data_IF_034875863095
#
_entry.id   IF_034875863095
#
_cell.length_a   1.000
_cell.length_b   1.000
_cell.length_c   1.000
_cell.angle_alpha   90.00
_cell.angle_beta   90.00
_cell.angle_gamma   90.00
#
_symmetry.space_group_name_H-M   'P 1'
#
loop_
_entity.id
_entity.type
_entity.pdbx_description
1 polymer ?
#
# COMPACT_ATOMS: atom_id res chain seq x y z
N UNK A 1 11.39 16.48 19.22
CA UNK A 1 11.95 16.71 18.63
C UNK A 1 11.85 16.76 16.92
N UNK A 2 11.08 17.72 16.67
CA UNK A 2 10.39 18.01 15.46
C UNK A 2 11.31 18.24 14.23
N UNK A 3 11.33 17.47 13.16
CA UNK A 3 11.90 17.18 11.90
C UNK A 3 11.43 18.41 11.17
N UNK A 4 12.06 19.80 10.75
CA UNK A 4 11.65 20.55 9.54
C UNK A 4 11.98 20.04 8.58
N UNK A 5 10.74 19.80 7.99
CA UNK A 5 10.90 19.29 6.44
C UNK A 5 10.94 20.57 5.40
N UNK A 6 12.08 21.11 4.46
CA UNK A 6 11.89 21.66 3.72
C UNK A 6 11.29 22.04 2.31
N UNK A 7 10.51 22.63 2.25
CA UNK A 7 8.93 22.48 1.20
C UNK A 7 9.90 22.95 0.02
N UNK A 8 9.82 21.94 -1.25
CA UNK A 8 10.37 21.67 -2.18
C UNK A 8 9.15 22.44 -3.10
N UNK A 9 9.41 23.98 -3.78
CA UNK A 9 8.44 24.74 -4.71
C UNK A 9 9.02 24.19 -6.30
N UNK A 10 7.96 23.19 -6.33
CA UNK A 10 8.27 22.53 -7.96
C UNK A 10 8.30 23.35 -8.93
N UNK A 11 7.83 24.95 -8.90
CA UNK A 11 7.32 25.42 -10.01
C UNK A 11 8.65 26.05 -10.89
N UNK A 12 9.84 25.91 -11.19
CA UNK A 12 10.52 26.19 -12.35
C UNK A 12 11.14 25.28 -13.44
N UNK A 13 10.66 24.47 -14.03
CA UNK A 13 10.53 23.89 -15.21
C UNK A 13 9.72 23.81 -16.47
N UNK A 14 8.83 24.80 -16.68
CA UNK A 14 8.04 25.17 -17.65
C UNK A 14 7.80 26.15 -18.72
N UNK A 15 9.54 26.67 -18.68
CA UNK A 15 9.75 27.98 -19.45
C UNK A 15 10.25 27.89 -20.70
N UNK A 16 10.63 27.18 -21.13
CA UNK A 16 11.69 27.09 -21.98
C UNK A 16 11.76 26.33 -23.53
N UNK A 17 9.87 25.65 -23.87
CA UNK A 17 9.94 25.15 -25.10
C UNK A 17 8.71 25.73 -26.33
N UNK A 18 8.28 26.72 -25.67
CA UNK A 18 7.44 27.24 -26.58
C UNK A 18 7.91 28.82 -27.90
N UNK A 19 9.47 28.48 -28.03
CA UNK A 19 9.33 29.74 -28.65
C UNK A 19 10.21 29.51 -29.97
N UNK A 20 9.59 27.51 -30.66
CA UNK A 20 10.15 27.54 -32.06
C UNK A 20 8.64 27.16 -32.87
N UNK A 21 7.64 27.60 -32.36
CA UNK A 21 6.68 27.20 -33.43
C UNK A 21 6.12 28.65 -33.89
N UNK A 22 6.83 29.22 -34.47
CA UNK A 22 6.74 30.83 -34.84
C UNK A 22 7.72 31.15 -36.21
N UNK A 23 8.41 30.50 -37.35
CA UNK A 23 8.91 31.02 -37.97
C UNK A 23 8.76 30.37 -39.35
N UNK A 24 7.80 29.57 -39.89
CA UNK A 24 7.57 29.45 -41.08
C UNK A 24 8.02 31.11 -42.05
N UNK A 25 8.78 31.18 -42.31
CA UNK A 25 9.54 32.02 -43.55
C UNK A 25 10.96 32.03 -43.90
N UNK A 26 10.99 32.11 -44.96
CA UNK A 26 12.29 32.07 -45.77
C UNK A 26 13.34 31.77 -45.64
N UNK A 27 13.90 30.26 -46.74
CA UNK A 27 14.80 29.61 -46.94
C UNK A 27 16.07 30.25 -47.03
N UNK A 28 16.44 31.47 -46.14
CA UNK A 28 17.93 31.89 -46.61
C UNK A 28 18.50 31.87 -45.10
N UNK A 29 18.59 31.58 -44.10
CA UNK A 29 19.32 31.54 -43.16
C UNK A 29 19.91 30.20 -42.37
N UNK A 30 20.17 29.05 -43.72
CA UNK A 30 20.52 27.58 -43.09
C UNK A 30 21.56 27.03 -42.92
N UNK A 31 22.73 28.51 -41.87
CA UNK A 31 24.19 27.79 -41.58
C UNK A 31 24.22 28.33 -40.34
N UNK A 32 23.19 29.31 -39.93
CA UNK A 32 23.99 29.44 -38.21
C UNK A 32 23.08 28.72 -37.00
N UNK A 33 22.50 28.08 -37.20
CA UNK A 33 22.07 27.25 -36.81
C UNK A 33 22.39 25.58 -36.34
N UNK A 34 23.56 25.37 -37.59
CA UNK A 34 23.52 23.81 -37.57
C UNK A 34 25.01 23.74 -36.91
N UNK A 35 26.35 24.99 -36.21
CA UNK A 35 27.47 24.88 -35.04
C UNK A 35 27.16 25.06 -33.92
N UNK A 36 26.45 25.74 -33.37
CA UNK A 36 25.62 25.28 -31.96
C UNK A 36 25.32 23.93 -31.28
N UNK A 37 25.04 23.15 -32.20
CA UNK A 37 24.67 21.94 -31.96
C UNK A 37 25.70 20.80 -31.65
N UNK A 38 27.21 21.22 -32.29
CA UNK A 38 28.15 20.29 -32.02
C UNK A 38 29.32 20.38 -31.19
N UNK A 39 29.51 21.66 -30.54
CA UNK A 39 30.32 21.65 -29.49
C UNK A 39 29.39 21.23 -27.94
N UNK A 40 28.15 20.85 -27.86
CA UNK A 40 28.09 20.62 -26.46
C UNK A 40 27.88 19.58 -26.55
N UNK A 41 28.35 18.26 -26.99
CA UNK A 41 28.25 17.03 -27.04
C UNK A 41 29.59 16.02 -26.20
N UNK A 42 30.51 16.89 -25.69
CA UNK A 42 31.61 16.40 -24.87
C UNK A 42 31.91 16.61 -23.65
N UNK A 43 30.93 17.57 -22.67
CA UNK A 43 31.28 17.58 -21.42
C UNK A 43 29.97 17.21 -20.16
N UNK A 44 29.43 17.39 -21.21
CA UNK A 44 27.83 16.72 -20.25
C UNK A 44 27.57 15.00 -19.93
N UNK A 45 28.41 13.99 -19.43
CA UNK A 45 28.09 12.65 -20.47
C UNK A 45 28.43 12.16 -18.77
N UNK A 46 29.24 12.82 -18.03
CA UNK A 46 29.29 12.48 -16.72
C UNK A 46 29.12 12.65 -15.71
N UNK A 47 28.04 13.43 -15.75
CA UNK A 47 27.05 14.06 -14.91
C UNK A 47 26.01 13.14 -14.74
N UNK A 48 25.18 12.65 -15.87
CA UNK A 48 24.31 12.34 -16.02
C UNK A 48 23.88 10.78 -15.69
N UNK A 49 25.39 10.19 -15.37
CA UNK A 49 25.11 8.55 -14.42
C UNK A 49 25.00 8.84 -13.14
N UNK A 50 25.43 10.17 -12.34
CA UNK A 50 25.05 10.05 -11.10
C UNK A 50 23.74 10.81 -10.82
N UNK A 51 23.09 11.33 -11.69
CA UNK A 51 21.71 12.08 -11.49
C UNK A 51 20.40 10.35 -11.56
N UNK A 52 21.29 9.61 -12.51
CA UNK A 52 20.03 8.44 -12.70
C UNK A 52 20.20 7.48 -11.44
N UNK A 53 21.14 7.71 -10.25
CA UNK A 53 21.11 6.43 -8.89
C UNK A 53 20.25 7.21 -7.89
N UNK A 54 19.75 8.62 -7.97
CA UNK A 54 19.47 9.40 -7.08
C UNK A 54 17.80 9.32 -8.12
N UNK A 55 17.29 8.79 -8.59
CA UNK A 55 16.03 8.68 -9.36
C UNK A 55 15.65 7.21 -8.61
N UNK A 56 16.79 6.22 -8.80
CA UNK A 56 16.38 4.84 -8.20
C UNK A 56 16.66 4.91 -6.66
N UNK A 57 17.08 5.80 -6.08
CA UNK A 57 17.01 5.51 -4.38
C UNK A 57 15.31 6.25 -3.81
N UNK A 58 15.36 6.76 -4.37
CA UNK A 58 13.61 7.08 -4.54
C UNK A 58 12.37 6.57 -4.47
N UNK A 59 12.85 5.55 -5.52
CA UNK A 59 11.45 4.39 -5.85
C UNK A 59 11.77 3.07 -4.76
N UNK A 60 13.24 2.84 -4.17
CA UNK A 60 12.82 1.62 -3.44
C UNK A 60 12.46 1.83 -1.96
N UNK A 61 11.90 2.65 -1.31
CA UNK A 61 11.31 2.55 0.24
C UNK A 61 9.72 2.73 -0.07
N UNK A 62 8.85 1.82 -1.15
CA UNK A 62 7.92 0.75 -0.98
C UNK A 62 8.16 -0.06 0.10
N UNK A 63 8.33 -0.24 1.29
CA UNK A 63 8.20 -0.93 1.90
C UNK A 63 7.37 -2.77 1.42
N UNK A 64 7.99 -3.70 1.30
CA UNK A 64 7.75 -4.59 1.00
C UNK A 64 6.91 -5.75 2.14
N UNK A 65 6.28 -4.91 2.89
CA UNK A 65 5.64 -5.36 3.69
C UNK A 65 4.71 -4.62 4.64
N UNK A 66 3.19 -4.75 4.86
CA UNK A 66 2.27 -4.04 5.15
C UNK A 66 3.06 -3.73 6.63
N UNK A 67 3.87 -4.66 7.37
CA UNK A 67 3.82 -4.94 9.03
C UNK A 67 4.80 -3.74 9.21
N UNK A 68 5.53 -2.99 8.59
CA UNK A 68 6.58 -1.84 8.72
C UNK A 68 6.01 -0.44 8.49
N UNK A 69 4.46 -0.58 8.11
CA UNK A 69 3.66 0.60 8.42
C UNK A 69 2.99 0.79 10.01
N UNK A 70 3.75 0.85 10.88
CA UNK A 70 3.49 0.94 12.23
C UNK A 70 2.71 2.15 12.79
N UNK A 71 1.63 3.14 12.14
CA UNK A 71 0.83 4.21 11.84
C UNK A 71 -0.26 4.42 10.70
N UNK A 72 -0.98 4.72 11.24
CA UNK A 72 -2.53 4.32 11.08
C UNK A 72 -2.46 5.40 9.51
N UNK A 73 -1.90 6.26 8.79
CA UNK A 73 -1.51 7.29 8.05
C UNK A 73 -0.09 6.69 6.75
N UNK A 74 0.49 6.14 7.70
CA UNK A 74 1.11 5.24 6.62
C UNK A 74 0.45 4.09 6.22
N UNK A 75 -0.03 3.44 6.82
CA UNK A 75 -0.99 2.04 6.71
C UNK A 75 -2.00 2.88 5.53
N UNK A 76 -3.21 3.64 5.85
CA UNK A 76 -3.72 4.29 4.90
C UNK A 76 -3.13 4.44 3.33
N UNK A 77 -1.58 5.45 3.20
CA UNK A 77 -1.65 5.42 1.97
C UNK A 77 -0.66 4.58 1.13
N UNK A 78 -0.47 3.37 1.96
CA UNK A 78 0.19 1.73 1.27
C UNK A 78 -1.71 1.42 0.92
N UNK A 79 -2.58 1.29 1.54
CA UNK A 79 -3.65 1.15 1.34
C UNK A 79 -4.35 1.67 0.00
N UNK A 80 -3.76 3.31 -0.08
CA UNK A 80 -4.59 3.61 -1.28
C UNK A 80 -3.31 3.72 -2.31
N UNK A 81 -2.51 2.95 -2.45
CA UNK A 81 -1.94 2.10 -3.33
C UNK A 81 -1.85 0.66 -3.68
N UNK A 82 -2.76 0.55 -2.84
CA UNK A 82 -3.61 -1.50 -2.96
C UNK A 82 -2.31 -2.01 -2.98
N UNK A 83 -1.02 -1.85 -1.76
CA UNK A 83 -0.11 -2.79 -1.04
C UNK A 83 -1.22 -3.42 0.35
N UNK A 84 -2.06 -2.44 0.45
CA UNK A 84 -2.00 -3.56 2.46
C UNK A 84 -3.56 -3.33 1.84
N UNK A 85 -4.47 -4.22 2.96
CA UNK A 85 -5.63 -4.54 2.72
C UNK A 85 -6.40 -3.29 4.15
N UNK A 86 -5.81 -2.81 4.95
CA UNK A 86 -6.23 -1.32 5.63
C UNK A 86 -5.70 -1.84 6.72
N UNK A 87 -5.79 -0.56 7.63
CA UNK A 87 -5.37 -0.11 9.21
C UNK A 87 -6.03 -1.06 10.24
N UNK A 88 -5.80 -1.68 11.27
CA UNK A 88 -6.72 -2.26 12.19
C UNK A 88 -6.23 -2.16 13.54
N UNK A 89 -6.49 -1.49 14.28
CA UNK A 89 -5.99 -0.78 15.97
C UNK A 89 -4.58 -0.21 15.55
N UNK A 90 -3.74 -1.00 16.26
CA UNK A 90 -2.51 -0.96 15.80
C UNK A 90 -1.65 -0.84 14.86
N UNK A 91 -2.04 -2.42 13.78
CA UNK A 91 -1.21 -2.93 13.11
C UNK A 91 -1.87 -2.16 11.11
N UNK A 92 -0.95 -2.53 10.65
CA UNK A 92 -1.41 -2.55 9.32
C UNK A 92 -1.67 -4.21 8.40
N UNK A 93 -2.80 -4.38 7.90
CA UNK A 93 -2.98 -5.81 7.19
C UNK A 93 -2.46 -6.15 5.89
N UNK A 94 -1.28 -7.01 6.08
CA UNK A 94 -1.30 -7.63 4.41
C UNK A 94 -2.30 -7.59 3.75
N UNK A 95 -2.81 -7.53 2.51
CA UNK A 95 -3.14 -8.13 1.51
C UNK A 95 -3.98 -9.65 1.53
N UNK A 96 -3.09 -10.23 2.14
CA UNK A 96 -3.29 -11.73 2.32
C UNK A 96 -3.87 -11.77 3.59
N UNK A 97 -4.17 -11.31 3.68
CA UNK A 97 -4.79 -11.07 5.39
C UNK A 97 -5.88 -12.54 5.73
N UNK A 98 -5.52 -13.17 6.16
CA UNK A 98 -7.27 -13.75 6.27
C UNK A 98 -7.65 -13.64 7.87
N UNK A 99 -8.91 -14.17 7.71
CA UNK A 99 -9.51 -14.28 9.22
C UNK A 99 -8.92 -14.62 10.14
N UNK A 100 -8.12 -15.34 10.79
CA UNK A 100 -7.84 -16.39 11.36
C UNK A 100 -6.42 -14.95 11.50
N UNK A 101 -6.10 -13.90 11.44
CA UNK A 101 -4.97 -13.08 11.30
C UNK A 101 -5.48 -11.94 12.36
N UNK A 102 -6.67 -11.98 12.52
CA UNK A 102 -7.59 -11.25 13.40
C UNK A 102 -7.80 -11.60 14.83
N UNK A 103 -7.37 -11.02 15.49
CA UNK A 103 -6.61 -11.19 17.48
C UNK A 103 -7.81 -11.10 18.19
N UNK A 104 -8.74 -10.22 17.62
CA UNK A 104 -10.26 -9.88 18.40
C UNK A 104 -11.36 -9.64 17.67
N UNK A 105 -12.25 -9.95 18.45
CA UNK A 105 -13.72 -9.98 18.30
C UNK A 105 -14.61 -8.95 17.56
N UNK A 106 -13.92 -7.73 18.05
CA UNK A 106 -14.16 -6.28 17.35
C UNK A 106 -13.71 -6.39 15.82
N UNK A 107 -12.38 -6.48 15.99
CA UNK A 107 -11.88 -6.53 14.36
C UNK A 107 -12.24 -7.93 13.39
N UNK A 108 -12.79 -8.89 14.18
CA UNK A 108 -13.37 -10.06 13.63
C UNK A 108 -15.31 -9.92 12.82
N UNK A 109 -15.82 -8.77 13.52
CA UNK A 109 -17.14 -8.65 13.56
C UNK A 109 -17.12 -7.61 12.44
N UNK A 110 -15.92 -6.77 12.35
CA UNK A 110 -15.99 -5.72 11.37
C UNK A 110 -15.17 -5.87 10.10
N UNK A 111 -14.82 -6.94 10.30
CA UNK A 111 -13.29 -7.68 9.14
C UNK A 111 -14.16 -7.26 7.49
N UNK A 112 -15.44 -7.34 7.43
CA UNK A 112 -16.30 -7.13 5.82
C UNK A 112 -15.94 -5.54 6.23
N UNK A 113 -16.97 -4.55 6.74
CA UNK A 113 -16.43 -3.32 6.36
C UNK A 113 -15.25 -2.63 6.04
N UNK A 114 -14.66 -3.09 7.33
CA UNK A 114 -12.98 -2.47 7.17
C UNK A 114 -11.80 -3.04 6.11
N UNK A 115 -11.89 -4.25 6.07
CA UNK A 115 -11.07 -5.34 5.16
C UNK A 115 -11.54 -5.89 4.22
N UNK A 116 -12.91 -5.87 3.78
CA UNK A 116 -13.72 -6.87 2.76
C UNK A 116 -13.15 -8.20 2.83
N UNK A 117 -13.17 -8.80 3.66
CA UNK A 117 -12.97 -10.21 4.66
C UNK A 117 -14.17 -10.81 4.73
N UNK A 118 -14.55 -11.87 4.36
CA UNK A 118 -16.20 -12.61 5.15
C UNK A 118 -15.69 -13.13 5.65
N UNK A 119 -15.63 -13.37 6.77
CA UNK A 119 -15.55 -14.39 8.11
C UNK A 119 -17.13 -14.85 8.17
N UNK A 120 -17.07 -15.46 9.03
CA UNK A 120 -18.00 -16.31 9.41
C UNK A 120 -18.30 -15.98 10.85
N UNK A 121 -17.32 -15.32 11.88
CA UNK A 121 -17.50 -14.97 13.07
C UNK A 121 -16.63 -15.00 14.17
N UNK A 122 -16.19 -14.84 15.57
CA UNK A 122 -15.73 -15.07 16.50
C UNK A 122 -16.05 -16.01 16.93
N UNK A 123 -14.86 -17.12 16.98
CA UNK A 123 -14.49 -18.57 17.92
C UNK A 123 -14.49 -18.65 19.39
N UNK A 124 -14.27 -17.49 19.69
CA UNK A 124 -13.37 -17.08 21.24
C UNK A 124 -12.46 -16.87 20.82
N UNK A 125 -11.47 -17.51 20.49
CA UNK A 125 -9.69 -16.88 20.64
C UNK A 125 -9.12 -16.21 19.29
N UNK A 126 -10.06 -17.03 17.97
CA UNK A 126 -9.62 -16.18 16.92
C UNK A 126 -10.78 -15.98 15.72
N UNK A 127 -10.68 -15.15 14.72
CA UNK A 127 -12.39 -15.20 14.05
C UNK A 127 -11.70 -16.65 13.07
N UNK A 128 -13.19 -16.90 12.73
CA UNK A 128 -13.67 -18.10 11.49
C UNK A 128 -13.64 -17.69 10.60
N UNK A 129 -12.96 -18.74 9.62
CA UNK A 129 -13.50 -18.27 8.15
C UNK A 129 -14.66 -19.49 7.63
N UNK A 130 -15.40 -19.35 6.59
CA UNK A 130 -16.40 -20.13 5.94
C UNK A 130 -16.04 -21.38 5.85
N UNK A 131 -16.65 -22.32 6.51
CA UNK A 131 -16.22 -23.54 6.36
C UNK A 131 -15.36 -23.94 7.61
N UNK A 132 -14.94 -23.47 8.75
CA UNK A 132 -14.14 -23.86 9.66
C UNK A 132 -14.86 -24.64 10.69
N UNK A 133 -13.57 -25.27 10.99
CA UNK A 133 -14.15 -26.86 12.13
C UNK A 133 -14.94 -25.87 13.23
N UNK A 134 -15.67 -27.10 14.16
CA UNK A 134 -15.93 -26.56 15.16
C UNK A 134 -15.40 -27.01 16.27
N UNK A 135 -13.97 -27.43 15.90
CA UNK A 135 -12.79 -27.66 17.07
C UNK A 135 -11.95 -26.38 17.39
N UNK A 136 -12.07 -24.96 16.15
CA UNK A 136 -11.96 -23.60 16.40
C UNK A 136 -12.55 -22.78 17.55
N UNK A 137 -13.55 -23.40 17.66
CA UNK A 137 -14.82 -22.52 18.59
C UNK A 137 -13.79 -22.62 20.33
N UNK A 138 -13.13 -22.16 20.63
CA UNK A 138 -12.55 -22.00 22.16
C UNK A 138 -13.54 -21.55 23.61
N UNK A 139 -14.69 -21.11 23.07
CA UNK A 139 -15.74 -20.61 23.88
C UNK A 139 -17.10 -20.99 23.85
N UNK A 140 -17.12 -21.80 25.17
CA UNK A 140 -18.13 -22.50 25.80
C UNK A 140 -19.40 -22.29 25.18
N UNK A 141 -20.19 -20.80 25.44
CA UNK A 141 -21.34 -20.35 24.78
C UNK A 141 -21.08 -20.38 23.29
N UNK A 142 -20.53 -19.95 22.75
CA UNK A 142 -19.97 -20.25 21.10
C UNK A 142 -20.65 -21.36 20.51
N UNK A 143 -19.93 -22.33 21.31
CA UNK A 143 -19.45 -23.66 20.89
C UNK A 143 -21.21 -23.70 20.92
N UNK A 144 -21.96 -24.10 22.24
CA UNK A 144 -22.97 -24.48 22.97
C UNK A 144 -24.37 -23.85 21.58
N UNK A 145 -23.81 -22.57 20.97
CA UNK A 145 -24.72 -21.28 20.04
C UNK A 145 -24.37 -21.76 18.86
N UNK A 146 -23.19 -22.57 18.33
CA UNK A 146 -22.72 -22.84 17.24
C UNK A 146 -23.59 -22.57 15.29
N UNK A 147 -24.31 -23.66 15.64
CA UNK A 147 -25.31 -23.81 14.43
C UNK A 147 -26.12 -22.50 14.24
N UNK A 148 -27.06 -21.60 15.66
CA UNK A 148 -27.75 -20.23 15.32
C UNK A 148 -26.07 -18.93 15.39
N UNK A 149 -24.70 -19.10 15.55
CA UNK A 149 -24.13 -17.92 15.65
C UNK A 149 -23.72 -17.72 14.45
N UNK A 150 -22.74 -19.29 14.34
CA UNK A 150 -22.00 -19.18 13.21
C UNK A 150 -22.20 -20.13 11.84
N UNK A 151 -23.20 -21.13 12.07
CA UNK A 151 -23.79 -22.04 11.08
C UNK A 151 -23.17 -23.16 10.99
N UNK A 152 -22.28 -23.50 12.25
CA UNK A 152 -21.13 -24.55 12.22
C UNK A 152 -22.11 -25.44 13.03
N UNK A 153 -22.00 -26.95 12.65
CA UNK A 153 -22.59 -28.21 13.24
C UNK A 153 -21.56 -28.11 14.61
N UNK A 154 -21.94 -28.68 15.82
CA UNK A 154 -21.11 -29.30 16.49
C UNK A 154 -21.71 -30.38 17.72
N UNK A 155 -20.75 -31.03 17.97
CA UNK A 155 -21.25 -32.54 19.03
C UNK A 155 -21.49 -31.82 20.27
N UNK A 156 -21.06 -30.44 20.36
CA UNK A 156 -21.06 -30.08 22.13
C UNK A 156 -19.69 -29.96 22.45
N UNK A 157 -19.76 -29.48 23.99
CA UNK A 157 -18.52 -29.14 24.17
C UNK A 157 -17.15 -30.14 24.74
N UNK A 158 -16.06 -30.44 24.33
CA UNK A 158 -15.29 -31.58 24.76
C UNK A 158 -14.57 -31.03 25.89
N UNK A 159 -14.61 -30.09 26.63
CA UNK A 159 -13.57 -29.36 27.80
C UNK A 159 -12.84 -28.46 27.27
N UNK A 160 -12.10 -27.93 26.14
CA UNK A 160 -11.11 -27.04 26.10
C UNK A 160 -11.41 -26.26 24.59
N UNK A 161 -12.59 -27.11 23.98
CA UNK A 161 -12.68 -26.67 22.26
C UNK A 161 -14.58 -27.10 22.44
N UNK A 162 -15.02 -26.72 21.07
CA UNK A 162 -16.25 -27.58 20.23
C UNK A 162 -15.48 -28.79 19.02
#
# INVERSE_FOLDING_TARGET
>A
MGSNIPSFDAQTAAGTLSACEGAAMSLRWGLACGFLFLVAEGAALADLADAAALVQQNVKVHADSCGDHNTRELCKKATDWGLCKGWFHDMCLSLTATCNDLKSASQCRKSNELLGLSCRGWGGSSCLEHGASATLISDRTICENSWRLLGVPSAGWGGSSC
#
